data_IF_575288298857
#
_entry.id   IF_575288298857
#
_cell.length_a   1.000
_cell.length_b   1.000
_cell.length_c   1.000
_cell.angle_alpha   90.00
_cell.angle_beta   90.00
_cell.angle_gamma   90.00
#
_symmetry.space_group_name_H-M   'P 1'
#
loop_
_entity.id
_entity.type
_entity.pdbx_description
1 polymer ?
#
# COMPACT_ATOMS: atom_id res chain seq x y z
N UNK A 1 -49.85 4.12 -25.20
CA UNK A 1 -49.14 3.49 -25.51
C UNK A 1 -48.19 3.36 -23.66
N UNK A 2 -47.55 1.90 -24.02
CA UNK A 2 -47.45 1.40 -22.72
C UNK A 2 -45.89 1.89 -22.51
N UNK A 3 -45.91 2.24 -21.50
CA UNK A 3 -44.45 2.58 -20.97
C UNK A 3 -43.39 1.46 -20.59
N UNK A 4 -42.46 1.19 -21.67
CA UNK A 4 -41.16 0.19 -21.10
C UNK A 4 -41.04 0.22 -20.42
N UNK A 5 -40.95 -0.91 -19.06
CA UNK A 5 -40.43 -0.61 -18.05
C UNK A 5 -39.07 -1.38 -18.05
N UNK A 6 -37.77 -1.02 -18.30
CA UNK A 6 -36.73 -1.79 -17.61
C UNK A 6 -37.21 -2.78 -16.64
N UNK A 7 -37.19 -4.15 -16.81
CA UNK A 7 -37.27 -5.09 -15.97
C UNK A 7 -35.65 -5.12 -15.71
N UNK A 8 -35.33 -4.88 -13.99
CA UNK A 8 -34.17 -5.30 -13.41
C UNK A 8 -33.55 -6.58 -13.86
N UNK A 9 -32.67 -6.93 -14.55
CA UNK A 9 -31.47 -8.02 -14.43
C UNK A 9 -32.01 -8.72 -13.66
N UNK A 10 -32.40 -10.01 -14.10
CA UNK A 10 -32.31 -11.54 -13.00
C UNK A 10 -30.31 -11.75 -12.77
N UNK A 11 -30.21 -12.33 -11.56
CA UNK A 11 -29.33 -12.46 -10.71
C UNK A 11 -28.27 -13.48 -11.67
N UNK A 12 -28.91 -14.23 -12.31
CA UNK A 12 -28.65 -15.41 -13.70
C UNK A 12 -27.90 -14.00 -14.55
N UNK A 13 -28.65 -13.02 -15.15
CA UNK A 13 -28.10 -12.15 -16.60
C UNK A 13 -26.78 -11.41 -15.62
N UNK A 14 -26.70 -11.05 -14.05
CA UNK A 14 -25.60 -10.01 -13.83
C UNK A 14 -24.73 -11.00 -13.85
N UNK A 15 -24.81 -12.50 -13.34
CA UNK A 15 -23.77 -13.43 -13.14
C UNK A 15 -22.67 -13.03 -15.00
N UNK A 16 -23.94 -13.41 -15.77
CA UNK A 16 -23.61 -13.93 -16.95
C UNK A 16 -22.42 -12.60 -17.57
N UNK A 17 -23.20 -11.60 -17.21
CA UNK A 17 -22.59 -10.30 -17.78
C UNK A 17 -20.92 -9.73 -16.76
N UNK A 18 -21.13 -10.51 -15.60
CA UNK A 18 -19.72 -10.35 -14.71
C UNK A 18 -18.69 -11.00 -15.34
N UNK A 19 -19.06 -12.61 -16.31
CA UNK A 19 -18.38 -13.44 -16.52
C UNK A 19 -17.94 -12.85 -17.91
N UNK A 20 -18.71 -11.97 -18.69
CA UNK A 20 -18.39 -11.73 -19.68
C UNK A 20 -17.10 -10.39 -19.11
N UNK A 21 -17.22 -10.21 -18.63
CA UNK A 21 -16.64 -8.88 -18.31
C UNK A 21 -15.25 -9.22 -18.06
N UNK A 22 -14.98 -10.34 -17.12
CA UNK A 22 -13.87 -11.08 -16.69
C UNK A 22 -13.08 -11.68 -18.03
N UNK A 23 -13.70 -12.09 -19.01
CA UNK A 23 -13.37 -12.85 -20.27
C UNK A 23 -12.87 -11.86 -21.21
N UNK A 24 -13.08 -11.00 -21.27
CA UNK A 24 -13.09 -9.56 -22.30
C UNK A 24 -12.45 -8.19 -21.56
N UNK A 25 -12.25 -8.26 -20.56
CA UNK A 25 -11.32 -7.11 -19.80
C UNK A 25 -9.79 -7.30 -19.66
N UNK A 26 -8.76 -6.68 -20.74
CA UNK A 26 -7.61 -7.06 -19.98
C UNK A 26 -6.96 -6.72 -19.01
N UNK A 27 -7.61 -6.11 -17.94
CA UNK A 27 -7.47 -6.27 -16.51
C UNK A 27 -7.51 -7.28 -16.10
N UNK A 28 -8.06 -8.36 -16.56
CA UNK A 28 -8.44 -9.75 -15.49
C UNK A 28 -7.76 -11.12 -16.54
N UNK A 29 -6.72 -10.40 -17.83
CA UNK A 29 -5.65 -11.31 -18.00
C UNK A 29 -4.81 -12.12 -17.55
N UNK A 30 -4.96 -13.51 -17.27
CA UNK A 30 -4.16 -14.48 -16.44
C UNK A 30 -4.38 -14.57 -14.94
N UNK A 31 -5.79 -13.76 -14.52
CA UNK A 31 -6.23 -13.69 -13.34
C UNK A 31 -7.07 -15.20 -13.05
N UNK A 32 -6.85 -15.64 -12.64
CA UNK A 32 -7.48 -17.15 -12.17
C UNK A 32 -8.53 -16.75 -10.70
N UNK A 33 -9.71 -17.22 -11.02
CA UNK A 33 -10.70 -17.36 -9.27
C UNK A 33 -11.25 -18.70 -9.14
N UNK A 34 -11.09 -19.00 -8.13
CA UNK A 34 -11.57 -20.56 -7.35
C UNK A 34 -13.04 -20.53 -7.09
N UNK A 35 -13.36 -19.23 -7.79
CA UNK A 35 -15.16 -19.11 -7.42
C UNK A 35 -16.21 -18.48 -8.70
N UNK A 36 -17.03 -18.68 -8.74
CA UNK A 36 -17.80 -18.49 -9.64
C UNK A 36 -18.74 -16.73 -10.24
N UNK A 37 -19.00 -15.97 -10.86
CA UNK A 37 -19.90 -15.02 -11.14
C UNK A 37 -21.09 -14.97 -10.58
N UNK A 38 -21.37 -16.12 -10.23
CA UNK A 38 -22.88 -16.47 -9.76
C UNK A 38 -22.45 -16.52 -8.00
N UNK A 39 -21.09 -16.83 -7.47
CA UNK A 39 -21.08 -16.74 -6.04
C UNK A 39 -20.86 -15.43 -5.97
N UNK A 40 -20.13 -14.61 -7.11
CA UNK A 40 -19.86 -13.01 -6.49
C UNK A 40 -21.42 -12.03 -6.40
N UNK A 41 -22.09 -12.19 -7.38
CA UNK A 41 -23.52 -12.11 -6.90
C UNK A 41 -24.47 -12.68 -6.03
N UNK A 42 -24.67 -14.07 -5.87
CA UNK A 42 -25.18 -14.18 -5.05
C UNK A 42 -24.75 -13.30 -2.82
N UNK A 43 -23.61 -13.22 -3.54
CA UNK A 43 -22.84 -12.84 -2.12
C UNK A 43 -23.09 -11.31 -1.76
N UNK A 44 -23.03 -10.41 -3.01
CA UNK A 44 -23.26 -9.17 -3.39
C UNK A 44 -24.49 -8.66 -2.33
N UNK A 45 -25.32 -9.15 -1.84
CA UNK A 45 -26.77 -8.46 -1.44
C UNK A 45 -27.59 -7.56 -2.02
N UNK A 46 -28.24 -6.95 -2.04
CA UNK A 46 -29.11 -6.14 -2.91
C UNK A 46 -29.09 -4.60 -3.60
N UNK A 47 -28.08 -4.44 -2.78
CA UNK A 47 -27.37 -2.75 -2.73
C UNK A 47 -26.07 -2.80 -2.51
N UNK A 48 -25.34 -2.09 -3.79
CA UNK A 48 -24.23 -2.11 -4.61
C UNK A 48 -23.96 -0.79 -3.88
N UNK A 49 -22.97 -0.80 -2.79
CA UNK A 49 -22.25 0.69 -2.80
C UNK A 49 -20.77 1.11 -3.19
N UNK A 50 -20.91 2.24 -3.63
CA UNK A 50 -19.72 2.79 -4.54
C UNK A 50 -18.70 3.41 -4.15
N UNK A 51 -17.34 2.78 -4.69
CA UNK A 51 -16.35 2.88 -3.82
C UNK A 51 -14.99 3.48 -4.64
N UNK A 52 -15.41 4.93 -4.89
CA UNK A 52 -15.09 6.25 -5.94
C UNK A 52 -13.42 6.27 -6.03
N UNK A 53 -13.20 6.20 -4.49
CA UNK A 53 -11.98 6.48 -4.22
C UNK A 53 -10.61 5.05 -4.22
N UNK A 54 -11.35 4.00 -4.10
CA UNK A 54 -10.89 2.54 -4.26
C UNK A 54 -10.67 2.17 -5.75
N UNK A 55 -11.59 2.51 -6.62
CA UNK A 55 -11.89 2.28 -7.92
C UNK A 55 -10.67 3.02 -9.12
N UNK A 56 -10.92 4.28 -8.81
CA UNK A 56 -10.07 5.36 -9.29
C UNK A 56 -8.43 5.30 -8.63
N UNK A 57 -8.00 4.95 -7.66
CA UNK A 57 -6.94 4.65 -7.31
C UNK A 57 -6.46 3.39 -8.20
N UNK A 58 -7.25 2.61 -7.79
CA UNK A 58 -6.90 0.69 -8.64
C UNK A 58 -6.49 1.11 -10.32
N UNK A 59 -7.43 1.92 -10.85
CA UNK A 59 -7.62 1.94 -12.22
C UNK A 59 -6.06 3.22 -12.65
N UNK A 60 -6.06 4.08 -12.17
CA UNK A 60 -4.70 5.10 -12.22
C UNK A 60 -3.33 4.38 -11.94
N UNK A 61 -3.16 3.11 -11.02
CA UNK A 61 -2.21 2.08 -10.52
C UNK A 61 -1.81 1.72 -11.70
N UNK A 62 -2.92 0.72 -12.44
CA UNK A 62 -2.85 -0.30 -12.76
C UNK A 62 -2.36 0.23 -14.36
N UNK A 63 -3.10 1.54 -14.82
CA UNK A 63 -1.97 2.47 -15.62
C UNK A 63 -0.79 2.25 -15.50
N UNK A 64 -0.78 3.45 -14.60
CA UNK A 64 0.81 3.50 -14.08
C UNK A 64 1.88 2.92 -14.37
N UNK A 65 1.61 1.22 -14.02
CA UNK A 65 2.34 0.24 -13.56
C UNK A 65 2.71 -0.63 -15.09
N UNK A 66 1.59 0.12 -16.62
CA UNK A 66 1.68 -0.16 -17.25
C UNK A 66 2.47 1.02 -18.27
N UNK A 67 2.05 2.11 -17.98
CA UNK A 67 2.63 3.26 -18.65
C UNK A 67 4.12 3.40 -18.50
N UNK A 68 4.92 3.02 -17.53
CA UNK A 68 6.02 3.68 -16.85
C UNK A 68 7.00 2.21 -16.61
N UNK A 69 7.99 2.55 -16.44
CA UNK A 69 9.17 2.12 -16.64
C UNK A 69 8.83 1.30 -15.12
N UNK A 70 8.87 1.95 -14.13
CA UNK A 70 8.40 1.76 -13.06
C UNK A 70 7.62 2.85 -12.05
N UNK A 71 6.65 2.74 -10.92
CA UNK A 71 6.35 3.64 -10.11
C UNK A 71 7.64 3.43 -8.15
N UNK A 72 7.44 4.46 -8.15
CA UNK A 72 8.13 4.41 -6.78
C UNK A 72 7.18 5.29 -5.58
N UNK A 73 7.38 4.22 -4.35
CA UNK A 73 6.73 4.81 -3.06
C UNK A 73 7.23 5.37 -1.62
N UNK A 74 7.20 5.25 -0.76
CA UNK A 74 8.04 6.15 0.52
C UNK A 74 6.30 5.43 1.22
N UNK A 75 6.40 4.80 2.67
CA UNK A 75 5.52 4.67 3.38
C UNK A 75 5.46 5.97 4.39
N UNK A 76 3.80 6.02 4.34
CA UNK A 76 3.63 7.13 5.15
C UNK A 76 2.51 6.32 5.90
N UNK A 77 2.77 7.14 7.46
CA UNK A 77 2.03 6.54 8.68
C UNK A 77 1.08 7.84 9.68
N UNK A 78 1.18 9.04 8.16
CA UNK A 78 0.53 10.29 8.47
C UNK A 78 -0.05 10.81 7.09
N UNK A 79 -1.42 11.30 7.06
CA UNK A 79 -2.04 12.36 5.66
C UNK A 79 -1.04 12.95 5.51
N UNK A 80 -0.29 13.83 6.50
CA UNK A 80 1.07 15.13 6.20
C UNK A 80 2.10 14.35 5.38
N UNK A 81 2.62 13.00 5.62
CA UNK A 81 3.02 12.75 5.10
C UNK A 81 2.95 12.27 3.65
N UNK A 82 1.93 12.13 3.17
CA UNK A 82 1.47 11.89 2.10
C UNK A 82 1.31 12.95 0.96
N UNK A 83 0.80 13.96 1.83
CA UNK A 83 0.27 15.24 1.19
C UNK A 83 1.78 15.98 0.57
N UNK A 84 2.84 15.68 1.28
CA UNK A 84 4.01 16.00 0.97
C UNK A 84 4.54 15.58 0.39
N UNK A 85 4.57 14.02 0.00
CA UNK A 85 4.68 12.91 -1.20
C UNK A 85 4.33 13.50 -2.03
N UNK A 86 2.89 13.33 -2.20
CA UNK A 86 2.03 14.04 -4.03
C UNK A 86 2.79 15.54 -4.02
N UNK A 87 3.01 15.92 -3.27
CA UNK A 87 3.14 17.52 -3.53
C UNK A 87 4.98 17.47 -4.17
N UNK A 88 6.07 17.05 -3.42
CA UNK A 88 7.30 16.04 -3.76
C UNK A 88 7.15 15.78 -5.34
N UNK A 89 6.06 15.33 -5.63
CA UNK A 89 6.07 14.32 -7.31
C UNK A 89 6.26 13.03 -7.38
N UNK A 90 6.11 12.35 -6.31
CA UNK A 90 5.84 11.10 -6.15
C UNK A 90 4.22 10.67 -6.87
N UNK A 91 4.02 9.49 -7.19
CA UNK A 91 2.46 8.98 -7.79
C UNK A 91 2.29 7.97 -7.32
N UNK A 92 2.90 7.48 -6.25
CA UNK A 92 1.88 6.40 -5.44
C UNK A 92 2.07 7.03 -3.83
N UNK A 93 1.52 5.95 -3.19
CA UNK A 93 1.90 5.72 -1.85
C UNK A 93 1.68 4.21 -0.89
N UNK A 94 3.06 4.65 -0.55
CA UNK A 94 2.93 2.81 0.03
C UNK A 94 2.81 3.08 1.80
N UNK A 95 1.76 2.40 2.48
CA UNK A 95 0.85 2.24 3.38
C UNK A 95 1.76 1.31 4.26
N UNK A 96 2.67 1.06 5.24
CA UNK A 96 3.29 0.02 5.71
C UNK A 96 2.69 -0.26 6.66
N UNK A 97 2.65 -1.48 7.30
CA UNK A 97 1.60 -2.31 8.67
C UNK A 97 2.47 -2.08 9.37
N UNK A 98 4.14 -2.36 9.77
CA UNK A 98 4.99 -1.98 10.32
C UNK A 98 5.22 -0.48 11.15
N UNK A 99 4.70 0.26 10.02
CA UNK A 99 4.68 1.57 10.40
C UNK A 99 3.51 2.10 11.33
N UNK A 100 2.32 1.31 11.09
CA UNK A 100 1.04 1.28 11.91
C UNK A 100 1.35 0.54 13.43
N UNK A 101 2.17 -0.86 12.86
CA UNK A 101 2.27 -0.96 14.53
C UNK A 101 2.84 -0.22 15.68
N UNK A 102 4.01 0.62 14.87
CA UNK A 102 5.02 1.34 15.34
C UNK A 102 4.58 3.16 16.18
N UNK A 103 3.64 2.75 15.09
CA UNK A 103 3.07 4.58 15.80
C UNK A 103 1.79 4.88 14.98
N UNK A 104 0.94 4.20 14.72
CA UNK A 104 -0.65 5.04 14.13
C UNK A 104 -1.32 3.82 14.01
N UNK A 105 -1.52 3.03 15.20
CA UNK A 105 -2.77 1.74 15.14
C UNK A 105 -3.91 2.42 15.94
N UNK A 106 -4.71 1.01 16.47
CA UNK A 106 -6.10 1.83 17.01
C UNK A 106 -5.63 1.48 18.82
N UNK A 107 -4.71 0.34 18.88
CA UNK A 107 -4.30 0.27 19.95
C UNK A 107 -4.06 1.37 21.05
N UNK A 108 -3.36 2.16 20.44
CA UNK A 108 -2.56 3.45 21.24
C UNK A 108 -1.44 2.77 21.30
N UNK A 109 -0.81 1.72 21.22
CA UNK A 109 0.71 1.32 21.82
C UNK A 109 1.75 1.39 20.31
N UNK A 110 2.70 1.48 20.82
CA UNK A 110 3.77 1.06 19.97
C UNK A 110 3.95 -0.22 20.15
N UNK A 111 4.09 -0.63 18.66
CA UNK A 111 3.98 -2.52 18.50
C UNK A 111 5.18 -2.78 18.10
N UNK A 112 6.15 -3.87 18.22
CA UNK A 112 6.85 -4.72 17.06
C UNK A 112 5.97 -5.10 15.95
N UNK A 113 6.44 -5.22 14.79
CA UNK A 113 5.91 -5.74 13.64
C UNK A 113 5.86 -7.32 13.47
N UNK A 114 4.52 -7.64 14.24
CA UNK A 114 4.28 -8.79 14.36
C UNK A 114 2.71 -9.25 14.70
N UNK A 115 1.78 -8.45 13.68
CA UNK A 115 0.26 -8.56 14.30
C UNK A 115 -0.49 -8.28 15.57
N UNK A 116 0.45 -7.65 16.15
CA UNK A 116 -0.04 -7.10 17.63
C UNK A 116 -1.27 -6.35 17.73
N UNK A 117 -1.41 -5.00 16.34
CA UNK A 117 -2.72 -3.90 16.30
C UNK A 117 -3.98 -4.03 15.79
N UNK A 118 -4.67 -3.90 16.41
CA UNK A 118 -6.08 -4.50 15.99
C UNK A 118 -6.07 -4.35 14.68
N UNK A 119 -6.84 -5.64 13.86
CA UNK A 119 -6.82 -5.41 12.31
C UNK A 119 -7.57 -4.10 11.58
N UNK A 120 -8.11 -3.42 12.08
CA UNK A 120 -8.82 -2.62 11.43
C UNK A 120 -7.75 -1.15 11.45
N UNK A 121 -6.67 -1.27 12.09
CA UNK A 121 -5.66 -0.18 11.75
C UNK A 121 -5.37 0.31 10.60
N UNK A 122 -4.96 -0.74 9.65
CA UNK A 122 -4.45 0.15 8.53
C UNK A 122 -5.55 0.71 7.67
N UNK A 123 -6.89 -0.11 7.91
CA UNK A 123 -7.64 0.78 7.28
C UNK A 123 -8.05 1.52 7.61
N UNK A 124 -8.07 2.67 8.61
CA UNK A 124 -7.81 3.76 9.66
C UNK A 124 -6.92 4.75 8.84
N UNK A 125 -5.70 4.52 8.81
CA UNK A 125 -4.24 5.02 8.62
C UNK A 125 -4.86 5.11 6.70
N UNK A 126 -5.11 4.29 5.68
CA UNK A 126 -5.49 4.52 4.55
C UNK A 126 -6.96 5.43 4.52
N UNK A 127 -7.88 5.47 5.05
CA UNK A 127 -8.77 6.79 5.19
C UNK A 127 -8.35 7.97 5.57
N UNK A 128 -7.59 7.77 6.40
CA UNK A 128 -6.89 8.92 7.08
C UNK A 128 -5.85 9.89 5.73
N UNK A 129 -5.37 9.18 4.92
CA UNK A 129 -4.52 9.02 4.20
C UNK A 129 -5.12 9.78 3.02
N UNK A 130 -6.17 9.57 2.78
CA UNK A 130 -7.11 9.56 1.64
C UNK A 130 -7.99 10.93 1.69
N UNK A 131 -8.43 11.28 3.60
CA UNK A 131 -8.69 12.33 4.09
C UNK A 131 -7.63 14.35 3.59
N UNK A 132 -6.43 13.41 3.82
CA UNK A 132 -5.65 14.21 3.93
C UNK A 132 -5.33 14.84 2.45
N UNK A 133 -5.41 13.84 0.98
CA UNK A 133 -5.29 14.00 -0.15
C UNK A 133 -6.44 14.83 -0.54
N UNK A 134 -7.38 14.60 -0.11
CA UNK A 134 -8.87 15.30 -0.63
C UNK A 134 -8.93 16.40 0.45
N UNK A 135 -8.44 17.01 1.09
CA UNK A 135 -8.45 18.45 1.78
C UNK A 135 -7.08 19.06 1.21
N UNK A 136 -5.67 18.40 0.69
CA UNK A 136 -5.28 19.24 -0.61
C UNK A 136 -6.18 19.49 -1.72
N UNK A 137 -6.52 18.18 -2.40
CA UNK A 137 -7.22 18.72 -3.74
C UNK A 137 -8.49 19.91 -3.36
N UNK A 138 -8.63 20.46 -2.48
CA UNK A 138 -10.08 20.98 -1.81
C UNK A 138 -9.19 22.36 -2.03
N UNK A 139 -8.17 22.67 -1.52
CA UNK A 139 -7.43 23.84 -1.58
C UNK A 139 -7.29 24.49 -2.38
N UNK A 140 -6.41 23.54 -3.33
CA UNK A 140 -5.79 23.76 -4.34
C UNK A 140 -7.04 24.01 -5.36
N UNK A 141 -8.17 23.25 -5.45
CA UNK A 141 -9.10 24.25 -6.58
C UNK A 141 -9.85 24.99 -6.42
N UNK A 142 -10.13 25.44 -4.87
CA UNK A 142 -10.93 26.91 -4.25
C UNK A 142 -10.02 27.75 -4.16
N UNK A 143 -8.66 28.07 -4.48
CA UNK A 143 -7.76 28.63 -4.81
C UNK A 143 -7.81 29.09 -6.46
N UNK A 144 -7.90 28.17 -7.12
CA UNK A 144 -8.71 28.74 -8.56
C UNK A 144 -7.12 29.24 -9.13
N UNK A 145 -5.91 28.55 -8.96
CA UNK A 145 -4.50 28.56 -9.51
C UNK A 145 -4.48 27.80 -10.59
N UNK A 146 -3.21 27.21 -11.00
CA UNK A 146 -2.52 26.70 -12.59
C UNK A 146 -2.16 25.18 -11.30
N UNK A 147 -2.84 24.68 -9.99
CA UNK A 147 -1.70 23.77 -9.43
C UNK A 147 -2.53 21.93 -10.62
N UNK A 148 -1.64 21.27 -11.12
CA UNK A 148 -2.70 20.67 -12.02
C UNK A 148 -1.79 19.53 -11.23
N UNK A 149 -1.76 19.45 -10.26
CA UNK A 149 -1.49 18.06 -9.53
C UNK A 149 -2.86 17.19 -9.55
N UNK A 150 -2.48 15.65 -9.84
CA UNK A 150 -3.57 14.90 -9.41
C UNK A 150 -3.70 13.86 -7.82
N UNK A 151 -3.73 14.97 -6.85
CA UNK A 151 -3.59 15.14 -5.56
C UNK A 151 -3.89 13.61 -5.20
N UNK A 152 -4.71 12.94 -5.48
CA UNK A 152 -5.24 11.16 -4.85
C UNK A 152 -4.50 10.11 -5.84
N UNK A 153 -3.40 10.38 -5.27
CA UNK A 153 -2.38 9.48 -5.44
C UNK A 153 -3.16 8.03 -4.78
N UNK A 154 -2.41 6.64 -5.72
CA UNK A 154 -3.61 5.75 -5.61
C UNK A 154 -2.21 4.87 -3.82
N UNK A 155 -2.88 4.29 -3.22
CA UNK A 155 -2.41 3.54 -2.06
C UNK A 155 -1.89 2.20 -2.25
N UNK A 156 -1.02 1.40 -1.99
CA UNK A 156 -0.77 0.09 -1.72
C UNK A 156 -0.62 -0.20 -0.43
N UNK A 157 -1.32 -0.69 0.25
CA UNK A 157 -1.87 -0.93 1.61
C UNK A 157 -1.39 -2.24 2.43
N UNK A 158 -0.71 -2.36 3.31
CA UNK A 158 -0.09 -3.60 3.89
C UNK A 158 -1.34 -4.39 3.86
N UNK A 159 -1.41 -5.66 4.37
CA UNK A 159 -2.60 -6.22 4.78
C UNK A 159 -1.82 -7.81 6.05
N UNK A 160 -0.75 -7.13 6.03
CA UNK A 160 -0.16 -8.20 6.49
C UNK A 160 -0.15 -10.33 6.28
N UNK A 161 -0.24 -10.70 7.18
CA UNK A 161 -0.53 -12.14 6.84
C UNK A 161 -2.25 -12.29 7.08
N UNK A 162 -3.45 -10.92 7.04
CA UNK A 162 -4.43 -10.86 6.59
C UNK A 162 -5.00 -11.13 8.24
N UNK A 163 -4.49 -11.63 9.61
CA UNK A 163 -5.04 -11.12 10.63
C UNK A 163 -5.61 -12.87 10.94
N UNK A 164 -5.61 -13.59 10.31
CA UNK A 164 -6.02 -14.99 10.79
C UNK A 164 -6.33 -15.96 8.98
N UNK A 165 -7.40 -16.25 8.77
CA UNK A 165 -7.74 -16.99 8.02
C UNK A 165 -8.47 -16.54 6.98
N UNK A 166 -9.09 -17.03 6.04
CA UNK A 166 -9.29 -16.34 4.49
C UNK A 166 -10.84 -15.41 5.25
N UNK A 167 -11.39 -15.27 5.48
CA UNK A 167 -12.54 -14.77 6.08
C UNK A 167 -12.27 -13.37 6.91
N UNK A 168 -10.88 -13.19 7.62
CA UNK A 168 -10.18 -12.39 8.23
C UNK A 168 -9.37 -11.14 7.30
N UNK A 169 -8.74 -12.49 5.97
CA UNK A 169 -8.46 -11.72 4.48
C UNK A 169 -9.74 -10.93 4.17
N UNK A 170 -10.52 -11.19 3.65
CA UNK A 170 -12.15 -11.13 3.24
C UNK A 170 -12.47 -9.57 4.06
N UNK A 171 -13.04 -9.87 5.01
CA UNK A 171 -12.99 -8.10 5.87
C UNK A 171 -11.99 -7.08 5.51
N UNK A 172 -10.66 -7.73 5.68
CA UNK A 172 -9.58 -6.67 5.97
C UNK A 172 -9.92 -5.99 4.78
N UNK A 173 -9.76 -6.90 3.72
CA UNK A 173 -9.92 -6.25 2.30
C UNK A 173 -11.26 -5.38 1.47
N UNK A 174 -12.03 -5.79 2.50
CA UNK A 174 -13.31 -5.21 2.18
C UNK A 174 -13.17 -3.62 3.13
N UNK A 175 -12.99 -3.88 4.10
CA UNK A 175 -12.25 -2.29 4.72
C UNK A 175 -11.10 -1.61 4.14
N UNK A 176 -10.37 -2.46 3.59
CA UNK A 176 -9.44 -1.55 2.76
C UNK A 176 -9.77 -0.85 1.66
N UNK A 177 -10.52 -1.30 0.98
CA UNK A 177 -11.43 -1.15 -0.36
C UNK A 177 -12.46 0.14 -0.03
N UNK A 178 -12.94 0.10 1.11
CA UNK A 178 -14.06 1.29 1.72
C UNK A 178 -13.26 2.39 2.21
N UNK A 179 -11.97 2.21 2.60
CA UNK A 179 -11.22 2.91 3.25
C UNK A 179 -10.40 3.86 1.78
N UNK A 180 -10.50 3.37 0.71
CA UNK A 180 -9.80 3.60 -1.01
C UNK A 180 -8.70 3.51 -0.74
N UNK A 181 -8.36 2.02 -0.98
CA UNK A 181 -6.96 1.49 -1.02
C UNK A 181 -7.17 1.09 -2.98
N UNK A 182 -5.87 1.45 -3.22
CA UNK A 182 -5.85 0.87 -4.70
C UNK A 182 -5.30 -0.30 -4.65
N UNK A 183 -4.30 -0.60 -4.15
CA UNK A 183 -3.68 -2.26 -4.13
C UNK A 183 -3.16 -2.23 -2.21
N UNK A 184 -3.31 -3.61 -2.46
CA UNK A 184 -3.16 -4.70 -1.04
C UNK A 184 -2.03 -5.79 -1.04
N UNK A 185 -1.06 -5.43 0.00
CA UNK A 185 -0.38 -7.17 -0.52
C UNK A 185 -0.52 -8.19 1.09
N UNK A 186 -0.54 -9.60 0.61
CA UNK A 186 -0.97 -10.10 1.14
C UNK A 186 0.26 -11.11 1.43
N UNK A 187 1.10 -11.48 2.22
CA UNK A 187 2.25 -12.52 2.90
C UNK A 187 1.56 -14.34 3.52
N UNK A 188 2.20 -15.20 3.09
CA UNK A 188 2.30 -16.57 3.22
C UNK A 188 3.14 -16.80 4.44
N UNK A 189 2.96 -16.12 5.39
CA UNK A 189 3.33 -16.81 6.91
C UNK A 189 1.98 -16.78 7.88
N UNK A 190 2.07 -17.35 8.82
CA UNK A 190 1.09 -17.41 10.01
C UNK A 190 1.20 -16.50 10.67
N UNK A 191 -0.51 -15.97 10.59
CA UNK A 191 -0.86 -14.72 10.92
C UNK A 191 -0.45 -14.65 12.56
N UNK A 192 -0.50 -15.97 13.51
CA UNK A 192 -0.35 -15.78 14.91
C UNK A 192 0.84 -15.69 15.45
N UNK A 193 2.16 -15.64 14.14
CA UNK A 193 3.51 -15.70 13.78
C UNK A 193 3.85 -14.88 13.16
N UNK A 194 3.28 -13.95 12.78
CA UNK A 194 3.84 -13.16 11.72
C UNK A 194 4.65 -12.13 12.47
N UNK A 195 5.88 -12.11 11.61
CA UNK A 195 7.25 -11.21 11.75
C UNK A 195 7.32 -10.39 10.80
N UNK A 196 7.67 -8.80 10.39
CA UNK A 196 8.53 -8.38 10.26
C UNK A 196 9.63 -9.09 8.88
N UNK A 197 9.28 -8.67 7.30
CA UNK A 197 10.51 -9.69 6.91
C UNK A 197 12.10 -9.89 6.94
N UNK A 198 12.40 -9.21 7.53
CA UNK A 198 14.31 -8.98 8.04
C UNK A 198 14.06 -9.44 9.20
N UNK A 199 13.32 -10.39 10.25
CA UNK A 199 13.45 -10.43 11.40
C UNK A 199 13.48 -12.22 11.36
N UNK A 200 14.08 -12.68 12.30
CA UNK A 200 14.36 -14.69 12.42
C UNK A 200 13.02 -15.03 12.72
N UNK A 201 12.50 -16.49 12.66
CA UNK A 201 11.50 -16.92 13.31
C UNK A 201 10.35 -16.81 12.73
N UNK A 202 10.22 -16.39 11.17
CA UNK A 202 8.83 -16.51 10.45
C UNK A 202 8.57 -18.26 9.91
N UNK A 203 7.29 -18.25 10.37
CA UNK A 203 6.38 -19.61 9.90
C UNK A 203 5.98 -19.33 8.96
N UNK A 204 5.82 -19.95 7.62
CA UNK A 204 5.20 -19.98 6.18
C UNK A 204 3.80 -21.12 6.93
N UNK A 205 2.59 -20.50 5.48
CA UNK A 205 1.70 -21.31 5.61
C UNK A 205 1.85 -22.18 4.68
N UNK A 206 0.78 -23.19 4.39
CA UNK A 206 1.36 -23.99 2.82
C UNK A 206 0.94 -23.01 1.73
N UNK A 207 1.34 -23.29 0.48
CA UNK A 207 1.05 -22.86 -0.67
C UNK A 207 -0.17 -22.82 -1.11
N UNK A 208 -1.01 -23.62 -0.58
CA UNK A 208 -2.62 -23.96 -0.97
C UNK A 208 -3.43 -22.88 0.09
N UNK A 209 -2.63 -22.29 0.98
CA UNK A 209 -3.40 -21.80 2.25
C UNK A 209 -3.46 -20.06 1.79
N UNK A 210 -2.30 -19.79 1.14
CA UNK A 210 -1.77 -18.67 0.90
C UNK A 210 -2.73 -18.12 -0.43
N UNK A 211 -2.61 -19.12 -0.99
CA UNK A 211 -3.52 -19.15 -2.46
C UNK A 211 -4.94 -18.68 -2.37
N UNK A 212 -5.75 -19.87 -0.91
CA UNK A 212 -7.04 -18.95 -0.37
C UNK A 212 -7.50 -17.74 -0.01
N UNK A 213 -6.05 -16.83 0.90
CA UNK A 213 -5.97 -15.48 1.36
C UNK A 213 -5.92 -14.69 -0.13
N UNK A 214 -5.46 -15.38 -1.19
CA UNK A 214 -5.33 -14.44 -2.16
C UNK A 214 -6.95 -14.31 -3.05
N UNK A 215 -7.47 -15.37 -2.98
CA UNK A 215 -8.28 -15.75 -3.23
C UNK A 215 -9.83 -15.43 -2.62
N UNK A 216 -9.53 -14.99 -1.50
CA UNK A 216 -10.39 -14.10 -0.24
C UNK A 216 -10.38 -12.67 -0.63
N UNK A 217 -9.37 -12.60 -0.86
CA UNK A 217 -9.19 -10.66 -0.93
C UNK A 217 -9.52 -10.68 -2.40
N UNK A 218 -9.52 -11.66 -3.54
CA UNK A 218 -9.88 -10.94 -5.02
C UNK A 218 -11.39 -11.02 -4.66
N UNK A 219 -12.15 -11.84 -4.06
CA UNK A 219 -13.56 -12.23 -3.78
C UNK A 219 -14.02 -10.72 -3.50
N UNK A 220 -13.94 -10.66 -2.16
CA UNK A 220 -14.07 -9.46 -1.63
C UNK A 220 -14.12 -8.05 -2.43
N UNK A 221 -12.73 -7.98 -3.48
CA UNK A 221 -13.00 -7.18 -4.89
C UNK A 221 -14.13 -6.93 -5.75
N UNK A 222 -14.18 -8.12 -6.00
CA UNK A 222 -15.00 -8.75 -7.19
C UNK A 222 -16.30 -8.18 -6.31
N UNK A 223 -17.02 -8.27 -5.31
CA UNK A 223 -17.80 -8.14 -4.61
C UNK A 223 -18.12 -6.73 -4.16
N UNK A 224 -17.30 -5.89 -4.19
CA UNK A 224 -17.05 -4.50 -4.25
C UNK A 224 -17.29 -3.79 -5.50
N UNK A 225 -17.19 -4.97 -6.54
CA UNK A 225 -17.30 -4.18 -8.04
C UNK A 225 -16.11 -3.27 -8.51
N UNK A 226 -14.83 -3.40 -7.77
CA UNK A 226 -14.10 -3.00 -7.61
C UNK A 226 -12.26 -3.15 -8.24
N UNK A 227 -11.37 -3.01 -9.07
CA UNK A 227 -10.60 -4.23 -10.11
C UNK A 227 -8.93 -3.12 -8.74
N UNK A 228 -9.10 -3.83 -7.46
CA UNK A 228 -8.03 -3.36 -6.70
C UNK A 228 -7.28 -4.20 -7.08
N UNK A 229 -6.00 -3.92 -6.57
CA UNK A 229 -4.66 -4.56 -7.13
C UNK A 229 -4.18 -5.63 -5.87
N UNK A 230 -3.84 -7.27 -6.21
CA UNK A 230 -3.56 -7.87 -5.08
C UNK A 230 -2.28 -8.28 -5.85
N UNK A 231 -1.47 -7.95 -4.15
CA UNK A 231 0.11 -8.09 -4.36
C UNK A 231 0.23 -9.46 -3.78
N UNK A 232 0.92 -11.01 -4.10
CA UNK A 232 1.19 -11.88 -3.40
C UNK A 232 2.19 -11.65 -2.95
N UNK A 233 2.80 -11.56 -1.60
CA UNK A 233 4.41 -11.43 -1.06
C UNK A 233 4.75 -13.14 -0.31
N UNK A 234 5.87 -13.38 -0.70
CA UNK A 234 6.47 -14.84 -0.16
C UNK A 234 7.54 -14.62 0.61
N UNK A 235 7.61 -15.36 2.13
CA UNK A 235 8.77 -14.86 2.98
C UNK A 235 9.92 -16.22 3.05
N UNK A 236 9.50 -17.06 2.10
CA UNK A 236 10.16 -18.29 2.02
C UNK A 236 11.92 -17.90 1.63
N UNK A 237 12.49 -16.95 1.16
CA UNK A 237 13.94 -16.62 1.00
C UNK A 237 14.76 -17.13 2.54
N UNK A 238 14.14 -16.80 3.32
CA UNK A 238 14.45 -16.46 5.10
C UNK A 238 13.55 -17.52 5.88
N UNK A 239 12.71 -17.97 5.74
CA UNK A 239 11.44 -18.50 6.80
C UNK A 239 11.94 -20.18 6.58
N UNK A 240 12.08 -20.45 7.63
CA UNK A 240 12.96 -22.02 8.22
C UNK A 240 11.71 -22.70 8.90
N UNK A 241 10.47 -22.10 9.02
CA UNK A 241 9.33 -22.99 9.17
C UNK A 241 8.15 -23.13 9.11
N UNK A 242 7.39 -24.12 8.71
CA UNK A 242 6.52 -24.21 7.55
C UNK A 242 4.95 -25.10 9.08
N UNK A 243 4.06 -24.40 8.33
CA UNK A 243 2.71 -25.13 9.48
C UNK A 243 2.65 -26.61 9.19
N UNK A 244 2.47 -26.70 7.96
CA UNK A 244 1.98 -28.41 7.37
C UNK A 244 2.91 -28.41 6.25
N UNK A 245 3.28 -30.14 6.30
CA UNK A 245 3.60 -30.80 4.80
C UNK A 245 2.53 -31.42 3.84
N UNK A 246 1.41 -30.16 4.19
CA UNK A 246 0.18 -31.07 3.50
C UNK A 246 0.00 -30.69 1.88
N UNK A 247 0.91 -29.56 1.67
CA UNK A 247 0.59 -29.18 0.28
C UNK A 247 2.29 -29.82 -0.37
N UNK A 248 1.80 -30.71 -1.80
CA UNK A 248 2.76 -31.35 -2.15
C UNK A 248 3.93 -30.53 -2.68
N UNK A 249 3.10 -29.35 -3.30
CA UNK A 249 4.43 -28.24 -3.81
C UNK A 249 5.55 -27.98 -2.38
N UNK A 250 5.08 -27.79 -1.27
CA UNK A 250 5.93 -27.74 -0.21
C UNK A 250 7.06 -28.83 0.34
N UNK A 251 6.14 -30.46 0.16
CA UNK A 251 6.76 -31.23 0.49
C UNK A 251 8.32 -31.03 -0.15
N UNK A 252 8.91 -30.70 -1.42
CA UNK A 252 10.26 -31.00 -1.51
C UNK A 252 11.49 -30.35 -0.97
N UNK A 253 10.86 -28.91 0.13
CA UNK A 253 11.62 -28.51 0.96
C UNK A 253 11.49 -28.59 2.56
N UNK A 254 10.49 -29.24 2.83
CA UNK A 254 10.33 -30.14 4.44
C UNK A 254 12.01 -30.98 4.70
N UNK A 255 12.02 -30.78 5.99
CA UNK A 255 13.10 -31.63 5.98
C UNK A 255 13.31 -33.09 6.99
N UNK A 256 11.21 -32.98 7.25
CA UNK A 256 11.01 -34.19 8.01
C UNK A 256 10.95 -33.84 9.89
N UNK A 257 11.76 -33.02 10.24
CA UNK A 257 12.00 -32.28 11.48
C UNK A 257 10.93 -31.57 11.84
N UNK A 258 10.52 -31.48 13.27
CA UNK A 258 8.91 -31.07 14.06
C UNK A 258 9.92 -30.03 14.95
N UNK A 259 9.43 -29.03 15.10
CA UNK A 259 9.55 -28.22 16.45
C UNK A 259 8.84 -28.80 17.52
N UNK A 260 9.10 -27.78 18.78
CA UNK A 260 8.10 -28.57 19.73
C UNK A 260 6.61 -27.96 20.08
N UNK A 261 6.32 -26.97 19.12
CA UNK A 261 5.11 -26.11 19.18
C UNK A 261 4.30 -27.08 17.69
N UNK A 262 4.82 -28.15 17.06
CA UNK A 262 4.84 -28.99 15.98
C UNK A 262 4.83 -28.52 14.33
N UNK A 263 5.42 -27.24 14.17
CA UNK A 263 6.18 -26.88 12.87
C UNK A 263 6.92 -27.51 12.01
N UNK A 264 7.02 -27.57 11.46
CA UNK A 264 7.79 -28.48 9.84
C UNK A 264 9.24 -27.56 9.89
N UNK A 265 10.64 -27.89 9.77
CA UNK A 265 11.34 -27.42 9.92
C UNK A 265 12.10 -27.33 7.80
N UNK A 266 11.92 -25.64 7.57
CA UNK A 266 11.88 -26.56 5.65
C UNK A 266 13.55 -25.83 5.42
N UNK A 267 13.79 -26.03 4.30
CA UNK A 267 14.85 -25.44 3.48
C UNK A 267 15.02 -24.27 2.93
N UNK A 268 15.16 -23.31 3.49
CA UNK A 268 15.04 -21.81 3.15
C UNK A 268 15.50 -21.33 1.78
N UNK A 269 15.47 -20.31 0.53
CA UNK A 269 16.09 -20.00 -0.18
C UNK A 269 15.22 -19.63 -1.44
N UNK A 270 15.80 -19.67 -2.93
CA UNK A 270 15.24 -18.99 -3.98
C UNK A 270 14.25 -20.12 -4.84
N UNK A 271 15.06 -21.66 -4.46
CA UNK A 271 13.95 -22.66 -4.70
C UNK A 271 12.47 -22.62 -4.56
N UNK A 272 12.28 -22.39 -3.03
CA UNK A 272 11.01 -22.18 -2.45
C UNK A 272 10.11 -21.27 -3.00
N UNK A 273 11.24 -20.29 -3.23
CA UNK A 273 10.93 -18.57 -3.36
C UNK A 273 10.00 -18.80 -5.08
N UNK A 274 10.95 -19.23 -5.84
CA UNK A 274 10.12 -19.68 -7.16
C UNK A 274 9.21 -20.23 -7.35
N UNK A 275 9.43 -21.18 -6.55
CA UNK A 275 7.74 -22.17 -6.95
C UNK A 275 6.82 -21.78 -6.15
N UNK A 276 6.71 -21.40 -4.81
CA UNK A 276 5.54 -20.50 -4.87
C UNK A 276 5.17 -18.90 -5.14
N UNK A 277 6.58 -18.13 -5.75
CA UNK A 277 5.90 -17.52 -6.78
C UNK A 277 4.72 -17.91 -7.83
N UNK A 278 5.56 -19.01 -9.08
CA UNK A 278 5.02 -19.28 -9.60
C UNK A 278 3.53 -20.00 -9.29
N UNK A 279 3.18 -20.54 -8.73
CA UNK A 279 2.32 -21.23 -7.67
C UNK A 279 0.98 -19.76 -7.55
N UNK A 280 1.57 -18.76 -7.30
CA UNK A 280 0.80 -17.08 -6.93
C UNK A 280 0.33 -16.59 -7.93
N UNK A 281 1.04 -16.33 -9.06
CA UNK A 281 1.35 -15.96 -9.81
C UNK A 281 -0.16 -16.00 -11.15
N UNK A 282 -1.11 -16.87 -10.97
CA UNK A 282 -2.57 -16.62 -11.40
C UNK A 282 -3.52 -16.30 -10.53
N UNK A 283 -2.93 -15.94 -9.37
CA UNK A 283 -3.84 -15.20 -8.31
C UNK A 283 -3.40 -13.70 -7.83
N UNK A 284 -2.31 -13.03 -8.34
CA UNK A 284 -1.99 -11.89 -7.77
C UNK A 284 -1.61 -10.89 -9.62
N UNK A 285 -2.08 -9.38 -8.75
CA UNK A 285 -1.79 -8.57 -10.42
C UNK A 285 0.07 -8.21 -10.27
N UNK A 286 0.31 -8.37 -8.81
CA UNK A 286 2.10 -8.03 -8.29
C UNK A 286 2.66 -9.63 -7.61
N UNK A 287 3.60 -10.03 -8.02
CA UNK A 287 4.63 -10.52 -6.70
C UNK A 287 5.60 -10.21 -6.33
N UNK A 288 6.10 -10.27 -4.76
CA UNK A 288 7.11 -9.50 -4.21
C UNK A 288 7.46 -10.72 -3.71
N UNK A 289 8.66 -10.37 -3.52
CA UNK A 289 9.61 -11.16 -2.59
C UNK A 289 10.79 -10.16 -1.29
N UNK A 290 10.11 -10.81 -0.18
CA UNK A 290 11.10 -9.99 0.89
C UNK A 290 12.78 -10.51 0.51
N UNK A 291 13.60 -10.19 0.27
CA UNK A 291 14.86 -10.25 0.37
C UNK A 291 15.67 -10.05 1.45
N UNK A 292 17.70 -10.67 1.65
CA UNK A 292 18.31 -10.33 3.26
C UNK A 292 18.72 -8.92 3.02
N UNK A 293 19.51 -8.71 1.90
CA UNK A 293 19.93 -8.01 0.93
C UNK A 293 19.56 -7.39 -0.31
N UNK A 294 20.33 -5.78 -0.37
CA UNK A 294 19.72 -5.48 -1.80
C UNK A 294 20.51 -6.02 -2.92
N UNK A 295 19.94 -7.13 -3.72
CA UNK A 295 20.83 -7.68 -4.20
C UNK A 295 20.27 -7.69 -5.41
N UNK A 296 20.82 -7.18 -6.95
CA UNK A 296 20.03 -7.12 -8.13
C UNK A 296 20.55 -8.54 -8.89
N UNK A 297 21.96 -9.06 -8.44
CA UNK A 297 21.72 -10.71 -8.79
C UNK A 297 20.33 -11.85 -8.66
N UNK A 298 20.20 -11.56 -7.35
CA UNK A 298 18.89 -12.19 -6.77
C UNK A 298 17.43 -11.34 -7.22
N UNK A 299 17.34 -10.26 -7.38
CA UNK A 299 16.29 -10.07 -7.90
C UNK A 299 16.11 -10.43 -9.80
N UNK A 300 17.43 -10.38 -10.23
CA UNK A 300 16.96 -11.26 -11.62
C UNK A 300 16.56 -12.78 -11.66
N UNK A 301 17.42 -13.00 -10.96
CA UNK A 301 17.10 -14.98 -11.10
C UNK A 301 15.74 -14.91 -10.65
N UNK A 302 15.13 -14.38 -9.90
CA UNK A 302 13.79 -14.43 -9.16
C UNK A 302 13.19 -14.22 -10.17
N UNK A 303 13.17 -12.66 -11.31
CA UNK A 303 12.41 -12.28 -12.33
C UNK A 303 12.72 -13.29 -13.27
N UNK A 304 13.71 -13.34 -13.93
CA UNK A 304 13.84 -14.45 -15.09
C UNK A 304 12.90 -15.94 -14.56
N UNK A 305 12.93 -16.44 -13.47
CA UNK A 305 12.71 -17.54 -13.56
C UNK A 305 10.61 -17.79 -13.50
N UNK A 306 9.93 -16.00 -12.75
CA UNK A 306 8.49 -15.97 -12.97
C UNK A 306 8.01 -15.66 -14.40
N UNK A 307 8.97 -15.05 -15.47
CA UNK A 307 9.09 -14.65 -16.75
C UNK A 307 8.83 -15.18 -17.30
N UNK A 308 9.81 -16.67 -17.53
CA UNK A 308 9.76 -17.97 -18.42
C UNK A 308 8.41 -18.22 -18.37
N UNK A 309 7.73 -18.66 -16.81
CA UNK A 309 6.02 -19.12 -17.05
C UNK A 309 4.87 -18.01 -17.11
N UNK A 310 5.78 -16.90 -16.87
CA UNK A 310 4.14 -15.69 -16.70
C UNK A 310 4.95 -14.52 -17.18
N UNK A 311 5.47 -14.59 -18.40
CA UNK A 311 5.75 -13.51 -18.98
C UNK A 311 5.25 -11.82 -18.83
N UNK A 312 4.17 -11.77 -18.61
CA UNK A 312 3.66 -10.52 -18.48
C UNK A 312 3.75 -9.95 -16.69
N UNK A 313 3.96 -11.03 -15.80
CA UNK A 313 4.08 -11.18 -14.45
C UNK A 313 4.94 -9.62 -13.86
N UNK A 314 3.79 -8.81 -13.23
CA UNK A 314 4.63 -7.73 -12.67
C UNK A 314 5.18 -7.91 -11.24
N UNK A 315 6.23 -7.16 -10.83
CA UNK A 315 6.89 -7.51 -9.45
C UNK A 315 6.98 -6.28 -9.29
N UNK A 316 7.00 -6.89 -7.78
CA UNK A 316 7.53 -5.47 -6.32
C UNK A 316 8.63 -5.48 -6.00
N UNK A 317 9.16 -4.33 -5.43
CA UNK A 317 10.17 -4.60 -4.40
C UNK A 317 10.24 -3.82 -3.49
N UNK A 318 10.73 -4.42 -2.35
CA UNK A 318 11.10 -3.33 -1.29
C UNK A 318 12.40 -2.84 -0.87
N UNK A 319 12.52 -1.93 -1.12
CA UNK A 319 13.74 -1.11 -1.00
C UNK A 319 14.11 -0.93 0.40
N UNK A 320 14.08 -2.11 1.48
CA UNK A 320 13.98 -1.77 2.91
C UNK A 320 15.22 -1.29 3.46
N UNK A 321 14.25 -0.09 4.37
CA UNK A 321 15.26 0.62 5.39
C UNK A 321 16.29 0.06 6.41
N UNK A 322 15.68 -1.57 6.97
CA UNK A 322 16.33 -2.49 7.18
C UNK A 322 17.56 -3.33 6.99
N UNK A 323 17.52 -2.44 5.80
CA UNK A 323 19.25 -2.81 4.83
C UNK A 323 20.18 -1.75 5.02
N UNK A 324 21.37 -1.87 5.43
CA UNK A 324 22.54 -1.36 5.65
C UNK A 324 23.20 -0.99 3.89
N UNK A 325 22.30 0.25 3.51
CA UNK A 325 23.03 0.00 2.05
C UNK A 325 23.73 0.60 1.88
N UNK A 326 25.01 1.54 2.45
CA UNK A 326 26.57 1.56 1.93
C UNK A 326 27.59 0.46 2.47
N UNK A 327 26.89 -0.43 3.23
CA UNK A 327 27.52 -1.43 3.78
C UNK A 327 27.26 -2.68 2.99
N UNK A 328 26.18 -2.34 1.64
CA UNK A 328 26.50 -3.49 0.85
C UNK A 328 26.64 -2.78 -0.77
N UNK A 329 26.31 -1.71 -1.18
CA UNK A 329 26.76 -1.56 -2.25
C UNK A 329 27.04 0.13 -2.53
N UNK A 330 28.04 0.41 -3.44
CA UNK A 330 28.60 1.26 -3.83
C UNK A 330 27.93 2.57 -4.12
N UNK A 331 28.01 3.96 -4.13
CA UNK A 331 27.37 4.75 -4.89
C UNK A 331 26.85 4.95 -6.00
N UNK A 332 27.26 4.25 -7.49
CA UNK A 332 26.97 3.76 -8.23
C UNK A 332 25.63 2.77 -8.22
N UNK A 333 25.60 2.09 -7.77
CA UNK A 333 25.13 0.85 -7.48
C UNK A 333 23.83 1.27 -7.28
N UNK A 334 23.66 2.35 -5.99
CA UNK A 334 22.65 2.87 -5.30
C UNK A 334 22.18 3.60 -6.31
N UNK A 335 22.63 4.48 -7.38
CA UNK A 335 21.93 5.70 -7.85
C UNK A 335 21.22 4.52 -9.07
N UNK A 336 21.72 3.62 -9.57
CA UNK A 336 21.25 2.77 -10.55
C UNK A 336 19.61 1.62 -10.11
N UNK A 337 20.33 1.39 -8.88
CA UNK A 337 19.40 0.04 -8.26
C UNK A 337 17.89 0.24 -8.81
N UNK A 338 17.09 1.37 -8.51
CA UNK A 338 15.69 1.12 -8.80
C UNK A 338 14.91 1.00 -10.15
N UNK A 339 16.21 1.61 -11.28
CA UNK A 339 16.14 1.35 -12.76
C UNK A 339 16.79 0.38 -13.14
N UNK A 340 17.79 -0.61 -12.90
CA UNK A 340 18.02 -1.76 -13.27
C UNK A 340 16.69 -2.83 -12.46
N UNK A 341 15.94 -2.61 -11.30
CA UNK A 341 15.28 -3.62 -10.98
C UNK A 341 14.16 -3.34 -12.07
N UNK A 342 13.36 -1.96 -12.22
CA UNK A 342 12.60 -1.29 -13.29
C UNK A 342 12.65 -2.53 -14.83
N UNK A 343 14.15 -2.43 -15.23
CA UNK A 343 14.40 -3.05 -16.21
C UNK A 343 14.05 -4.64 -16.22
N UNK A 344 14.20 -5.54 -15.09
CA UNK A 344 13.90 -6.44 -14.58
C UNK A 344 11.94 -7.19 -14.60
N UNK A 345 10.95 -5.98 -14.39
CA UNK A 345 9.96 -5.88 -14.43
C UNK A 345 9.29 -5.63 -13.05
N UNK A 346 9.99 -5.23 -11.99
CA UNK A 346 9.69 -4.50 -10.82
C UNK A 346 9.11 -3.02 -10.74
N UNK A 347 7.70 -2.82 -11.29
CA UNK A 347 6.88 -2.45 -11.41
C UNK A 347 6.39 -1.53 -10.10
N UNK A 348 6.64 -1.74 -9.04
CA UNK A 348 6.11 -1.46 -7.74
C UNK A 348 7.34 -1.41 -6.83
N UNK A 349 7.92 0.22 -6.81
CA UNK A 349 9.18 0.11 -5.55
C UNK A 349 8.58 0.71 -4.56
N UNK A 350 9.21 0.68 -3.21
CA UNK A 350 9.19 0.92 -2.30
C UNK A 350 9.92 1.22 -1.14
N UNK A 351 10.32 2.04 -0.52
CA UNK A 351 10.84 2.20 1.22
C UNK A 351 10.04 2.07 1.97
N UNK A 352 9.93 1.04 2.38
CA UNK A 352 8.91 0.68 3.69
C UNK A 352 8.74 1.39 5.05
N UNK A 353 10.16 2.25 5.12
CA UNK A 353 9.79 2.52 6.95
C UNK A 353 10.24 4.18 6.11
N UNK A 354 10.27 4.19 5.75
CA UNK A 354 10.53 5.83 5.02
C UNK A 354 10.08 7.12 6.27
N UNK A 355 8.49 7.26 5.97
CA UNK A 355 8.18 7.61 6.95
C UNK A 355 7.89 7.63 8.50
N UNK A 356 8.66 7.01 9.11
CA UNK A 356 9.54 6.06 10.76
C UNK A 356 10.90 6.72 10.35
N UNK A 357 11.63 6.75 9.96
CA UNK A 357 12.97 7.56 9.73
C UNK A 357 13.28 8.89 9.50
N UNK A 358 12.41 9.36 8.63
CA UNK A 358 12.32 10.69 8.16
C UNK A 358 11.54 11.60 9.43
N UNK A 359 10.56 10.92 10.18
CA UNK A 359 9.85 11.60 11.66
C UNK A 359 11.35 11.87 12.62
N UNK A 360 11.45 9.90 13.00
CA UNK A 360 12.31 10.30 14.05
C UNK A 360 13.49 11.11 14.28
N UNK A 361 14.13 10.65 12.84
CA UNK A 361 15.28 11.71 12.70
C UNK A 361 14.80 13.33 12.89
N UNK A 362 14.07 13.75 12.31
CA UNK A 362 13.87 15.25 12.12
C UNK A 362 13.79 15.65 13.91
N UNK A 363 12.91 15.02 14.18
CA UNK A 363 12.04 15.50 15.77
C UNK A 363 13.70 14.89 16.71
N UNK A 364 14.19 14.08 16.10
CA UNK A 364 15.31 13.87 17.24
C UNK A 364 16.46 15.03 17.22
N UNK A 365 17.10 15.50 15.83
CA UNK A 365 17.83 16.81 15.52
C UNK A 365 17.14 18.02 15.82
N UNK A 366 16.25 18.61 15.83
CA UNK A 366 15.05 19.47 16.48
C UNK A 366 15.09 19.48 17.80
N UNK A 367 15.01 18.47 18.55
CA UNK A 367 14.88 18.63 20.02
C UNK A 367 16.20 18.35 20.39
N UNK A 368 17.39 17.57 20.28
CA UNK A 368 18.74 18.21 20.50
C UNK A 368 19.14 19.05 20.08
N UNK A 369 19.05 20.02 19.05
CA UNK A 369 19.02 21.24 19.04
C UNK A 369 18.66 22.26 19.38
N UNK A 370 17.20 22.09 20.03
CA UNK A 370 16.66 22.68 20.86
C UNK A 370 17.06 22.77 22.47
N UNK A 371 17.58 21.39 22.65
CA UNK A 371 17.86 21.63 24.43
C UNK A 371 19.05 22.23 24.09
N UNK A 372 19.70 22.25 23.69
CA UNK A 372 21.19 22.82 23.17
C UNK A 372 21.47 24.63 23.27
N UNK A 373 20.40 24.57 22.12
CA UNK A 373 20.15 26.29 22.15
C UNK A 373 19.15 26.83 21.74
N UNK A 374 17.64 26.77 21.95
CA UNK A 374 16.80 26.73 22.11
C UNK A 374 15.91 27.68 20.77
N UNK A 375 15.59 28.64 20.56
CA UNK A 375 15.03 29.14 19.60
C UNK A 375 15.73 28.79 18.32
N UNK A 376 16.97 29.28 18.26
CA UNK A 376 17.96 29.51 17.18
C UNK A 376 17.62 28.22 16.32
N UNK A 377 17.77 26.69 16.84
CA UNK A 377 17.71 25.55 16.30
C UNK A 377 16.13 25.41 15.75
N UNK A 378 15.37 25.86 16.25
CA UNK A 378 13.85 26.08 15.80
C UNK A 378 13.76 27.51 14.51
N UNK A 379 14.27 28.11 14.66
CA UNK A 379 14.72 29.32 13.49
C UNK A 379 15.37 28.66 12.11
N UNK A 380 16.46 28.29 12.75
CA UNK A 380 17.38 27.12 11.71
C UNK A 380 16.13 26.01 10.90
N UNK A 381 15.27 25.06 11.28
CA UNK A 381 14.17 24.47 10.64
C UNK A 381 13.30 25.66 9.56
N UNK A 382 12.93 26.44 10.64
CA UNK A 382 11.96 27.30 9.44
C UNK A 382 12.72 28.12 8.72
N UNK A 383 14.09 28.16 8.47
CA UNK A 383 14.72 29.25 7.23
C UNK A 383 14.88 27.60 6.16
N UNK A 384 15.08 26.77 6.96
CA UNK A 384 14.99 25.76 5.98
C UNK A 384 13.88 25.57 4.95
N UNK A 385 12.61 25.29 5.87
CA UNK A 385 11.57 24.89 5.34
C UNK A 385 11.25 26.41 4.20
N UNK A 386 11.21 27.89 4.68
CA UNK A 386 11.29 28.82 3.65
C UNK A 386 12.23 28.51 2.39
N UNK A 387 13.60 28.16 2.32
CA UNK A 387 14.23 28.22 1.61
C UNK A 387 13.76 26.88 0.26
N UNK A 388 12.83 25.90 1.14
CA UNK A 388 12.34 24.82 0.17
C UNK A 388 11.20 25.35 -0.33
N UNK A 389 10.28 26.39 -0.41
CA UNK A 389 9.33 26.87 -1.27
C UNK A 389 9.88 27.32 -2.56
N UNK A 390 11.16 27.88 -3.08
CA UNK A 390 11.34 27.45 -4.61
C UNK A 390 11.41 26.39 -5.11
N UNK A 391 11.12 25.16 -4.18
CA UNK A 391 11.08 23.68 -4.84
C UNK A 391 9.47 22.95 -4.60
N UNK A 392 9.03 24.14 -4.17
CA UNK A 392 7.20 24.02 -4.43
C UNK A 392 6.65 23.17 -2.60
N UNK A 393 7.50 23.52 -1.77
CA UNK A 393 6.91 23.48 -0.81
C UNK A 393 6.26 24.67 -0.03
N UNK A 394 5.29 24.31 0.79
CA UNK A 394 4.00 25.22 1.02
C UNK A 394 3.71 25.44 2.50
N UNK A 395 4.06 23.96 3.37
CA UNK A 395 3.55 24.01 4.55
C UNK A 395 4.43 25.10 5.71
N UNK A 396 4.69 25.76 5.40
CA UNK A 396 5.24 27.07 6.01
C UNK A 396 4.63 27.73 6.50
N UNK A 397 3.31 27.97 5.40
CA UNK A 397 1.92 29.02 5.48
C UNK A 397 1.15 27.64 6.15
N UNK A 398 1.41 26.92 7.27
CA UNK A 398 0.84 26.33 8.12
C UNK A 398 -0.90 26.31 8.15
N UNK A 399 -1.53 27.27 8.33
CA UNK A 399 -2.98 27.85 8.27
C UNK A 399 -3.30 27.36 7.05
N UNK A 400 -2.89 28.19 6.05
CA UNK A 400 -3.33 27.55 4.44
C UNK A 400 -3.21 26.29 4.17
N UNK A 401 -2.17 25.66 4.77
CA UNK A 401 -1.82 24.35 4.42
C UNK A 401 -2.69 23.04 4.74
N UNK A 402 -3.39 23.51 6.29
CA UNK A 402 -4.66 22.47 6.66
C UNK A 402 -6.15 23.04 6.69
N UNK A 403 -6.40 23.84 5.30
CA UNK A 403 -7.48 24.55 4.80
C UNK A 403 -8.15 25.52 5.65
N UNK A 404 -7.62 26.55 6.44
CA UNK A 404 -7.82 27.69 6.98
C UNK A 404 -8.68 28.37 5.74
N UNK A 405 -8.00 28.82 4.97
CA UNK A 405 -8.86 29.55 3.45
C UNK A 405 -9.65 28.87 2.70
N UNK A 406 -9.55 27.53 2.89
CA UNK A 406 -11.09 26.47 2.52
C UNK A 406 -12.29 26.46 3.83
N UNK A 407 -11.70 26.46 4.55
CA UNK A 407 -13.30 26.89 5.85
C UNK A 407 -13.73 28.36 5.67
N UNK A 408 -12.65 29.28 5.39
CA UNK A 408 -13.16 30.68 5.26
C UNK A 408 -14.30 31.15 4.09
N UNK A 409 -13.86 29.84 2.89
CA UNK A 409 -14.44 30.31 1.98
C UNK A 409 -15.82 29.43 2.05
N UNK A 410 -15.70 28.46 3.22
CA UNK A 410 -17.16 27.61 3.50
C UNK A 410 -18.48 28.51 4.59
N UNK A 411 -17.75 29.17 5.19
CA UNK A 411 -18.00 30.14 5.72
C UNK A 411 -18.69 31.19 5.18
N UNK A 412 -17.83 32.03 4.45
CA UNK A 412 -18.72 32.96 3.85
C UNK A 412 -20.06 32.52 2.64
N UNK A 413 -19.43 31.42 1.81
CA UNK A 413 -20.50 30.80 1.19
C UNK A 413 -21.79 30.88 1.51
N UNK A 414 -21.68 30.49 2.95
CA UNK A 414 -23.10 29.80 3.92
C UNK A 414 -23.30 31.56 4.43
N UNK A 415 -22.56 32.39 5.10
CA UNK A 415 -23.03 33.65 5.16
C UNK A 415 -21.97 34.46 5.18
N UNK A 416 -22.20 35.49 3.53
CA UNK A 416 -21.07 35.86 3.04
C UNK A 416 -20.66 37.21 3.60
N UNK A 417 -21.45 37.53 4.76
CA UNK A 417 -21.35 39.06 5.60
C UNK A 417 -20.64 38.54 7.32
N UNK A 418 -20.15 37.25 7.18
CA UNK A 418 -19.38 36.51 8.47
C UNK A 418 -17.89 37.21 8.71
N UNK A 419 -18.12 37.67 10.13
CA UNK A 419 -16.98 38.28 10.89
C UNK A 419 -16.16 38.10 11.61
N UNK A 420 -16.15 36.37 11.39
CA UNK A 420 -15.14 35.67 11.71
C UNK A 420 -14.46 34.94 11.24
N UNK A 421 -14.20 35.20 9.78
CA UNK A 421 -13.33 34.27 9.09
C UNK A 421 -11.68 34.54 9.81
N UNK A 422 -10.86 33.36 9.30
CA UNK A 422 -9.77 33.42 10.50
C UNK A 422 -8.33 33.82 9.72
N UNK A 423 -8.34 33.67 8.07
CA UNK A 423 -7.23 34.26 7.55
C UNK A 423 -6.92 35.52 7.73
N UNK A 424 -7.89 36.10 7.26
CA UNK A 424 -7.97 37.85 7.46
C UNK A 424 -7.92 38.35 8.83
N UNK A 425 -6.68 39.39 9.06
CA UNK A 425 -6.22 39.67 9.99
C UNK A 425 -5.14 38.35 10.68
N UNK A 426 -4.70 37.52 10.23
CA UNK A 426 -4.04 36.12 11.21
C UNK A 426 -2.32 36.69 10.94
N UNK A 427 -1.50 36.43 11.90
CA UNK A 427 -0.08 36.67 11.91
C UNK A 427 0.35 35.42 10.69
N UNK A 428 0.09 34.96 9.68
CA UNK A 428 0.43 34.28 8.79
C UNK A 428 0.51 35.54 7.54
N UNK A 429 -1.17 35.83 7.36
CA UNK A 429 -1.24 36.63 6.78
C UNK A 429 -0.27 38.09 6.76
N UNK A 430 -0.04 38.38 7.76
CA UNK A 430 1.19 39.62 7.77
C UNK A 430 2.50 39.20 8.00
N UNK A 431 2.81 38.33 8.49
CA UNK A 431 4.24 38.04 8.05
C UNK A 431 4.74 37.04 7.49
N UNK A 432 4.03 36.27 6.44
CA UNK A 432 4.37 35.10 5.44
C UNK A 432 4.17 35.62 4.24
N UNK A 433 5.12 36.47 3.79
CA UNK A 433 4.79 36.96 2.39
C UNK A 433 5.29 36.08 1.10
#
# INVERSE_FOLDING_TARGET
MAQAGTTAATAQETAQELAQRWAADARWKGIERTYSAEDVVRLSGSVREEHTLARRGAERLWRQLHERDYIHALGALTGGQAVQQVKAGLQAIYLSGWQVAADANQAGHTYPDQSLYPANSVPQVVRRINNALLRADQIATAEGGDDTTDWLAPIVADAEAGFGGPLNAFELTKAMIAAGAAGIHYEDQLASEKKCGHLGGKVLVPTGQHIRTLNAARLAADIADVPTLIVARTDALAANLLTSDVDERDAEFVTGERTAEGFYRVRSGMAPVISRGLAYAPYADLIWVETGTPDLAQAREFAEAIHAEHPDQMLAYNCSPSFNWRAALDDDQIAKFQRELGAMGYRFQFITLAGFHSLNHGMFDLARGYAEHGMTAYVDLQEREFAAQAQGFTAVKHQREVGTGYFDQVSTAVNPASSTTALAGSTEEEQFH
#
